data_IF_643407364418
#
_entry.id   IF_643407364418
#
_cell.length_a   1.000
_cell.length_b   1.000
_cell.length_c   1.000
_cell.angle_alpha   90.00
_cell.angle_beta   90.00
_cell.angle_gamma   90.00
#
_symmetry.space_group_name_H-M   'P 1'
#
loop_
_entity.id
_entity.type
_entity.pdbx_description
1 polymer ?
#
# COMPACT_ATOMS: atom_id res chain seq x y z
N UNK A 1 17.63 37.38 -40.85
CA UNK A 1 18.00 38.17 -40.15
C UNK A 1 17.79 37.66 -38.51
N UNK A 2 18.57 36.97 -37.68
CA UNK A 2 18.33 36.51 -36.40
C UNK A 2 17.88 37.62 -34.87
N UNK A 3 16.91 36.78 -34.03
CA UNK A 3 17.01 37.00 -32.59
C UNK A 3 16.05 36.12 -32.19
N UNK A 4 16.90 35.48 -31.51
CA UNK A 4 16.84 35.56 -29.88
C UNK A 4 16.39 35.49 -29.05
N UNK A 5 15.80 34.18 -28.47
CA UNK A 5 16.20 33.48 -27.00
C UNK A 5 14.97 34.34 -26.20
N UNK A 6 13.91 33.07 -25.49
CA UNK A 6 13.42 33.12 -24.23
C UNK A 6 12.37 31.69 -24.01
N UNK A 7 13.18 31.01 -23.32
CA UNK A 7 12.60 30.19 -22.61
C UNK A 7 11.36 30.11 -22.32
N UNK A 8 11.09 28.83 -21.29
CA UNK A 8 12.12 27.48 -20.73
C UNK A 8 10.64 26.67 -20.17
N UNK A 9 11.02 25.57 -20.16
CA UNK A 9 10.50 24.60 -19.44
C UNK A 9 8.89 24.29 -18.88
N UNK A 10 8.74 23.79 -19.88
CA UNK A 10 7.20 22.87 -19.61
C UNK A 10 7.42 21.23 -19.66
N UNK A 11 8.51 20.88 -18.25
CA UNK A 11 8.54 19.26 -18.18
C UNK A 11 8.30 19.22 -16.77
N UNK A 12 7.67 17.87 -16.88
CA UNK A 12 6.99 17.66 -15.21
C UNK A 12 4.97 17.36 -15.21
N UNK A 13 4.68 16.29 -16.51
CA UNK A 13 3.95 15.60 -15.91
C UNK A 13 3.02 14.09 -17.00
N UNK A 14 4.30 13.62 -16.72
CA UNK A 14 4.16 12.31 -17.33
C UNK A 14 4.67 11.31 -16.88
N UNK A 15 4.59 11.15 -15.47
CA UNK A 15 5.26 9.81 -14.47
C UNK A 15 4.46 8.96 -14.11
N UNK A 16 2.94 8.93 -14.73
CA UNK A 16 1.84 7.59 -14.28
C UNK A 16 1.37 6.83 -14.99
N UNK A 17 2.35 6.65 -16.34
CA UNK A 17 2.35 6.13 -17.60
C UNK A 17 3.11 4.80 -17.30
N UNK A 18 2.60 3.12 -17.48
CA UNK A 18 3.87 1.86 -17.55
C UNK A 18 4.37 1.54 -16.58
N UNK A 19 3.40 1.20 -15.44
CA UNK A 19 3.09 -0.13 -15.08
C UNK A 19 2.07 -1.01 -15.58
N UNK A 20 1.77 -1.07 -16.43
CA UNK A 20 0.98 -2.42 -17.01
C UNK A 20 1.66 -3.98 -16.35
N UNK A 21 1.34 -4.10 -15.11
CA UNK A 21 1.65 -5.44 -14.71
C UNK A 21 0.47 -5.97 -14.63
N UNK A 22 0.29 -7.07 -15.70
CA UNK A 22 -0.63 -7.95 -15.33
C UNK A 22 -1.69 -8.06 -14.39
N UNK A 23 -2.87 -8.11 -15.31
CA UNK A 23 -4.25 -8.64 -14.58
C UNK A 23 -4.64 -9.66 -14.34
N UNK A 24 -4.20 -10.11 -12.97
CA UNK A 24 -3.99 -11.53 -12.13
C UNK A 24 -5.60 -12.05 -11.18
N UNK A 25 -6.47 -12.05 -11.42
CA UNK A 25 -7.50 -12.50 -10.82
C UNK A 25 -7.76 -12.60 -9.67
N UNK A 26 -7.86 -11.65 -8.61
CA UNK A 26 -8.88 -12.07 -7.47
C UNK A 26 -10.30 -12.63 -7.35
N UNK A 27 -10.63 -12.73 -8.71
CA UNK A 27 -12.12 -13.01 -9.06
C UNK A 27 -11.61 -14.59 -8.39
N UNK A 28 -12.51 -14.39 -6.72
CA UNK A 28 -13.35 -15.36 -6.30
C UNK A 28 -12.40 -15.79 -4.61
N UNK A 29 -13.32 -15.80 -3.61
CA UNK A 29 -13.09 -16.57 -2.48
C UNK A 29 -12.47 -18.02 -3.15
N UNK A 30 -11.35 -18.23 -2.50
CA UNK A 30 -11.24 -19.56 -2.16
C UNK A 30 -10.36 -19.50 -0.99
N UNK A 31 -11.21 -19.45 0.21
CA UNK A 31 -10.87 -20.02 1.87
C UNK A 31 -10.99 -21.37 1.26
N UNK A 32 -9.62 -22.10 0.90
CA UNK A 32 -9.38 -23.16 0.88
C UNK A 32 -8.74 -23.29 3.07
N UNK A 33 -9.77 -24.22 3.42
CA UNK A 33 -9.43 -24.70 4.46
C UNK A 33 -9.64 -23.29 6.01
N UNK A 34 -10.49 -22.49 5.89
CA UNK A 34 -10.76 -22.12 7.10
C UNK A 34 -9.32 -20.45 7.48
N UNK A 35 -8.58 -20.62 6.90
CA UNK A 35 -7.30 -19.96 6.59
C UNK A 35 -7.35 -18.86 5.22
N UNK A 36 -7.09 -17.49 5.46
CA UNK A 36 -6.68 -17.12 3.92
C UNK A 36 -5.51 -17.38 2.99
N UNK A 37 -5.40 -17.46 1.79
CA UNK A 37 -4.38 -18.22 1.00
C UNK A 37 -3.16 -17.49 0.95
N UNK A 38 -2.21 -18.09 1.38
CA UNK A 38 -0.70 -17.20 1.53
C UNK A 38 -0.37 -16.48 0.44
N UNK A 39 -0.76 -16.53 -0.73
CA UNK A 39 -0.58 -15.77 -1.49
C UNK A 39 -1.47 -14.64 -1.51
N UNK A 40 -2.21 -14.20 -1.28
CA UNK A 40 -3.32 -13.42 -0.75
C UNK A 40 -2.47 -12.43 0.70
N UNK A 41 -2.05 -13.17 1.38
CA UNK A 41 -1.68 -12.63 2.72
C UNK A 41 -0.10 -12.05 2.34
N UNK A 42 0.59 -12.62 1.30
CA UNK A 42 2.44 -11.96 0.86
C UNK A 42 1.83 -10.89 -0.32
N UNK A 43 0.88 -10.95 -1.10
CA UNK A 43 0.82 -9.55 -1.73
C UNK A 43 -0.18 -8.63 -0.83
N UNK A 44 -0.80 -8.92 -0.13
CA UNK A 44 -1.18 -7.68 1.04
C UNK A 44 0.05 -7.19 1.60
N UNK A 45 1.18 -8.12 2.29
CA UNK A 45 2.10 -7.56 3.17
C UNK A 45 2.93 -6.64 2.20
N UNK A 46 3.30 -6.67 1.27
CA UNK A 46 3.89 -6.14 -0.17
C UNK A 46 3.33 -4.81 -0.36
N UNK A 47 1.89 -4.81 -0.95
CA UNK A 47 1.05 -3.71 -0.94
C UNK A 47 0.65 -2.79 0.32
N UNK A 48 1.14 -2.98 1.80
CA UNK A 48 1.25 -2.01 2.67
C UNK A 48 2.54 -2.03 2.70
N UNK A 49 3.83 -2.11 1.97
CA UNK A 49 5.05 -1.98 2.56
C UNK A 49 5.16 -0.77 1.04
N UNK A 50 4.14 -1.01 0.00
CA UNK A 50 4.66 -0.20 -0.85
C UNK A 50 3.93 1.25 -0.60
N UNK A 51 2.64 0.98 0.01
CA UNK A 51 1.72 1.97 0.72
C UNK A 51 2.19 2.97 1.97
N UNK A 52 3.41 2.52 2.32
CA UNK A 52 4.14 2.88 3.25
C UNK A 52 5.56 3.53 3.17
N UNK A 53 6.01 3.12 1.53
CA UNK A 53 7.54 3.36 1.85
C UNK A 53 7.86 4.75 2.10
N UNK A 54 7.37 5.57 1.79
CA UNK A 54 7.25 6.97 2.69
C UNK A 54 7.03 7.61 3.71
N UNK A 55 6.31 6.50 4.84
CA UNK A 55 6.69 6.66 6.25
C UNK A 55 8.03 6.53 7.02
N UNK A 56 8.55 8.02 7.46
CA UNK A 56 9.74 7.90 8.01
C UNK A 56 9.66 6.20 9.09
N UNK A 57 10.95 6.43 8.91
CA UNK A 57 11.95 5.52 9.77
C UNK A 57 12.56 5.91 10.77
N UNK A 58 12.48 5.60 12.26
CA UNK A 58 14.07 5.96 12.72
C UNK A 58 15.20 4.75 13.20
N UNK A 59 15.98 4.79 13.54
CA UNK A 59 16.55 3.68 13.96
C UNK A 59 16.47 2.79 14.71
N UNK A 60 15.41 2.67 15.33
CA UNK A 60 15.32 1.05 15.60
C UNK A 60 13.52 1.00 15.28
N UNK A 61 12.98 1.94 14.58
CA UNK A 61 11.57 1.56 14.14
C UNK A 61 11.35 1.59 12.97
N UNK A 62 10.79 0.63 12.39
CA UNK A 62 10.46 0.38 10.94
C UNK A 62 9.18 0.16 10.45
N UNK A 63 8.08 1.32 10.61
CA UNK A 63 6.38 1.60 10.81
C UNK A 63 6.06 0.12 9.76
N UNK A 64 6.63 0.34 8.03
CA UNK A 64 6.35 0.14 7.34
C UNK A 64 6.37 -1.33 7.04
N UNK A 65 7.59 -1.89 7.64
CA UNK A 65 7.87 -3.54 7.70
C UNK A 65 7.37 -4.17 8.97
N UNK A 66 7.08 -3.62 9.93
CA UNK A 66 6.78 -3.89 11.22
C UNK A 66 4.60 -3.75 10.89
N UNK A 67 4.24 -2.74 10.27
CA UNK A 67 2.92 -2.92 10.47
C UNK A 67 2.52 -3.66 9.15
N UNK A 68 3.44 -3.65 7.68
CA UNK A 68 2.98 -4.97 7.02
C UNK A 68 3.02 -6.05 7.56
N UNK A 69 3.70 -6.48 8.32
CA UNK A 69 3.38 -7.99 8.91
C UNK A 69 3.02 -8.26 9.88
N UNK A 70 2.44 -7.17 10.89
CA UNK A 70 1.01 -7.17 11.79
C UNK A 70 -0.04 -7.15 11.04
N UNK A 71 -0.50 -6.89 10.39
CA UNK A 71 -1.39 -6.63 9.86
C UNK A 71 -1.78 -7.58 8.59
N UNK A 72 -0.84 -8.05 7.65
CA UNK A 72 -0.45 -9.51 7.02
C UNK A 72 -0.71 -10.86 8.02
N UNK A 73 -0.21 -10.73 8.71
CA UNK A 73 -0.05 -11.61 9.86
C UNK A 73 -1.68 -12.23 10.51
N UNK A 74 -2.41 -10.85 10.66
CA UNK A 74 -3.56 -10.74 11.71
C UNK A 74 -4.67 -11.16 10.03
N UNK A 75 -4.46 -11.30 9.29
CA UNK A 75 -4.99 -11.26 7.80
C UNK A 75 -4.94 -13.05 7.91
N UNK A 76 -3.56 -13.54 7.70
CA UNK A 76 -3.33 -14.79 8.01
C UNK A 76 -4.58 -16.07 8.50
N UNK A 77 -4.57 -15.14 10.17
CA UNK A 77 -5.54 -15.96 11.42
C UNK A 77 -7.06 -15.94 11.22
N UNK A 78 -7.41 -14.38 10.24
CA UNK A 78 -8.13 -14.39 9.88
C UNK A 78 -9.13 -15.93 9.12
N UNK A 79 -10.44 -15.70 10.11
CA UNK A 79 -10.83 -17.23 8.49
C UNK A 79 -11.98 -16.82 7.69
N UNK A 80 -12.58 -15.41 7.67
CA UNK A 80 -12.84 -14.79 6.73
C UNK A 80 -11.97 -13.59 6.02
N UNK A 81 -10.89 -13.57 5.56
CA UNK A 81 -9.97 -13.11 5.09
C UNK A 81 -10.95 -12.06 4.35
N UNK A 82 -11.43 -10.85 5.37
CA UNK A 82 -11.68 -9.42 5.31
C UNK A 82 -11.05 -8.78 5.17
N UNK A 83 -10.39 -8.28 3.58
CA UNK A 83 -10.03 -7.16 3.02
C UNK A 83 -10.16 -5.85 3.55
N UNK A 84 -11.46 -5.26 3.60
CA UNK A 84 -12.11 -4.37 4.37
C UNK A 84 -11.92 -4.38 5.63
N UNK A 85 -11.08 -4.37 6.34
CA UNK A 85 -10.97 -4.00 7.98
C UNK A 85 -9.47 -3.90 7.77
N UNK A 86 -8.70 -4.14 6.58
CA UNK A 86 -7.19 -3.58 6.66
C UNK A 86 -6.57 -2.41 6.72
N UNK A 87 -7.50 -1.37 5.99
CA UNK A 87 -7.49 0.19 6.09
C UNK A 87 -7.08 0.52 7.73
N UNK A 88 -7.65 -0.11 8.22
CA UNK A 88 -8.06 0.77 9.85
C UNK A 88 -7.07 -0.42 11.03
N UNK A 89 -6.66 -1.45 10.56
CA UNK A 89 -5.75 -2.01 10.99
C UNK A 89 -4.27 -1.31 10.99
N UNK A 90 -4.30 -1.12 9.70
CA UNK A 90 -2.64 -0.21 9.24
C UNK A 90 -3.05 1.36 9.76
N UNK A 91 -3.74 1.96 9.82
CA UNK A 91 -3.98 3.20 10.55
C UNK A 91 -3.43 3.22 12.07
N UNK A 92 -4.64 2.29 12.50
CA UNK A 92 -4.21 1.63 13.97
C UNK A 92 -2.59 1.54 14.23
N UNK A 93 -1.76 0.31 13.74
CA UNK A 93 -0.77 0.46 13.80
C UNK A 93 0.19 1.44 13.74
N UNK A 94 -0.27 2.63 12.52
CA UNK A 94 1.19 3.58 12.52
C UNK A 94 0.86 4.65 13.63
N UNK A 95 -0.54 4.68 13.56
CA UNK A 95 -0.34 5.33 14.87
C UNK A 95 -0.11 5.36 15.97
N UNK A 96 -0.17 3.77 16.52
CA UNK A 96 1.08 3.55 17.57
C UNK A 96 2.74 3.90 17.21
N UNK A 97 2.79 4.23 16.73
CA UNK A 97 4.43 5.04 16.73
C UNK A 97 4.11 6.76 16.87
N UNK A 98 4.05 7.02 17.79
CA UNK A 98 3.74 8.62 18.28
C UNK A 98 4.87 9.60 17.61
N UNK A 99 5.63 9.19 17.04
CA UNK A 99 6.23 10.19 15.76
C UNK A 99 5.74 10.56 14.84
N UNK A 100 4.86 9.92 14.08
CA UNK A 100 4.60 9.87 13.13
C UNK A 100 3.19 10.69 13.07
N UNK A 101 2.75 11.62 11.69
CA UNK A 101 1.96 12.30 12.38
C UNK A 101 0.84 12.24 10.70
N UNK A 102 -0.31 12.57 11.06
CA UNK A 102 -1.50 12.69 10.07
C UNK A 102 -0.68 12.53 8.41
N UNK A 103 -0.38 13.65 8.41
CA UNK A 103 0.62 13.84 7.17
C UNK A 103 1.45 12.49 6.52
N UNK A 104 1.99 11.88 7.23
CA UNK A 104 2.20 10.58 6.52
C UNK A 104 1.61 9.03 6.59
N UNK A 105 0.41 9.50 7.72
CA UNK A 105 -0.21 8.32 7.91
C UNK A 105 -1.23 7.88 6.71
N UNK A 106 -2.40 9.58 6.58
CA UNK A 106 -3.67 9.18 5.74
C UNK A 106 -2.91 8.95 3.91
N UNK A 107 -2.04 9.51 3.37
CA UNK A 107 -1.68 8.99 2.21
C UNK A 107 -1.50 7.70 2.05
N UNK A 108 -0.59 6.70 2.88
CA UNK A 108 -0.46 5.22 3.54
C UNK A 108 -1.86 4.47 3.38
N UNK A 109 -2.79 5.06 4.48
CA UNK A 109 -4.15 4.72 4.52
C UNK A 109 -5.18 4.45 3.04
N UNK A 110 -5.25 5.84 2.28
CA UNK A 110 -5.69 5.84 1.57
C UNK A 110 -5.14 4.87 0.30
N UNK A 111 -3.59 4.73 0.09
CA UNK A 111 -3.17 4.12 -0.93
C UNK A 111 -3.68 2.87 -0.48
N UNK A 112 -3.64 1.86 0.43
CA UNK A 112 -3.66 0.56 0.97
C UNK A 112 -5.61 0.34 0.28
N UNK A 113 -6.50 1.35 0.89
CA UNK A 113 -7.67 1.59 0.66
C UNK A 113 -7.85 1.42 -0.63
N UNK A 114 -7.34 2.31 -1.70
CA UNK A 114 -6.88 2.40 -3.07
C UNK A 114 -7.14 1.02 -3.94
N UNK A 115 -5.85 0.40 -3.25
CA UNK A 115 -5.52 -0.94 -3.68
C UNK A 115 -6.59 -2.14 -3.27
N UNK A 116 -7.00 -2.29 -2.06
CA UNK A 116 -8.39 -2.78 -1.68
C UNK A 116 -9.29 -3.15 -2.82
N UNK A 117 -9.79 -1.36 -2.84
CA UNK A 117 -10.98 -1.24 -3.44
C UNK A 117 -11.01 -1.22 -5.00
N UNK A 118 -9.83 -0.87 -5.41
CA UNK A 118 -9.81 -1.48 -6.75
C UNK A 118 -9.14 -2.85 -7.50
N UNK A 119 -9.28 -3.43 -6.46
CA UNK A 119 -8.84 -4.90 -7.05
C UNK A 119 -7.46 -4.89 -7.65
N UNK A 120 -6.40 -3.90 -7.13
CA UNK A 120 -5.50 -3.60 -7.78
C UNK A 120 -4.38 -4.52 -7.29
N UNK A 121 -4.33 -4.57 -6.51
CA UNK A 121 -3.31 -5.54 -5.63
C UNK A 121 -3.55 -7.28 -5.89
N UNK A 122 -3.87 -7.80 -6.51
CA UNK A 122 -2.88 -9.03 -6.96
C UNK A 122 -3.10 -9.42 -8.38
#
# INVERSE_FOLDING_TARGET
MASKYSMIVLALSACCLMAAVSASAIGKKVAAEGRCNTRVVNNLEDTIKLCTRNVPAQQFAEPSWQCARTVSGWLAEDDECDLSVVPDYLEDCLWGYGFLRERSIRPAVKCIKNAIESEICC
#
